data_IF_856668001854
#
_entry.id   IF_856668001854
#
_cell.length_a   1.000
_cell.length_b   1.000
_cell.length_c   1.000
_cell.angle_alpha   90.00
_cell.angle_beta   90.00
_cell.angle_gamma   90.00
#
_symmetry.space_group_name_H-M   'P 1'
#
loop_
_entity.id
_entity.type
_entity.pdbx_description
1 polymer ?
2 non-polymer ?
3 water ?
#
# COMPACT_ATOMS: atom_id res chain seq x y z
N UNK A 18 19.73 20.87 -16.72
CA UNK A 18 18.79 19.93 -17.40
C UNK A 18 18.89 18.55 -16.77
N UNK A 19 20.11 18.14 -16.44
CA UNK A 19 20.36 16.84 -15.82
C UNK A 19 20.21 16.94 -14.30
N UNK A 20 19.70 18.08 -13.82
CA UNK A 20 19.52 18.28 -12.38
C UNK A 20 18.08 17.99 -11.94
N UNK A 21 17.95 17.00 -11.07
CA UNK A 21 16.66 16.57 -10.59
C UNK A 21 16.23 17.25 -9.30
N UNK A 22 14.91 17.27 -9.08
CA UNK A 22 14.35 17.83 -7.88
C UNK A 22 14.63 16.91 -6.68
N UNK A 23 14.86 17.52 -5.52
CA UNK A 23 15.10 16.76 -4.30
C UNK A 23 13.92 17.01 -3.37
N UNK A 24 13.26 15.95 -2.94
CA UNK A 24 12.15 16.15 -2.02
C UNK A 24 12.81 16.42 -0.63
N UNK A 25 12.55 17.60 -0.05
CA UNK A 25 13.10 18.01 1.26
C UNK A 25 12.70 17.07 2.39
N UNK A 26 13.62 16.87 3.33
CA UNK A 26 13.38 16.01 4.50
C UNK A 26 12.00 16.16 5.14
N UNK A 27 11.57 17.39 5.39
CA UNK A 27 10.27 17.62 6.03
C UNK A 27 9.14 16.98 5.23
N UNK A 28 9.19 17.15 3.91
CA UNK A 28 8.16 16.57 3.05
C UNK A 28 8.24 15.06 3.08
N UNK A 29 9.46 14.53 2.95
CA UNK A 29 9.65 13.10 2.96
C UNK A 29 9.01 12.53 4.23
N UNK A 30 9.42 13.05 5.38
CA UNK A 30 8.90 12.60 6.66
C UNK A 30 7.39 12.71 6.77
N UNK A 31 6.85 13.85 6.36
CA UNK A 31 5.43 14.05 6.45
C UNK A 31 4.63 13.13 5.54
N UNK A 32 5.17 12.85 4.36
CA UNK A 32 4.50 11.98 3.38
C UNK A 32 4.40 10.52 3.86
N UNK A 33 5.43 10.05 4.55
CA UNK A 33 5.42 8.67 5.03
C UNK A 33 5.05 8.52 6.50
N UNK A 34 4.67 9.63 7.13
CA UNK A 34 4.29 9.54 8.53
C UNK A 34 2.87 9.03 8.62
N UNK A 35 2.66 8.13 9.56
CA UNK A 35 1.37 7.53 9.88
C UNK A 35 0.12 8.17 9.30
N UNK A 36 -0.61 7.39 8.49
CA UNK A 36 -1.86 7.89 7.93
C UNK A 36 -2.75 6.81 7.34
N UNK A 37 -4.00 7.18 7.06
CA UNK A 37 -4.98 6.26 6.48
C UNK A 37 -4.61 6.26 5.00
N UNK A 38 -4.01 5.17 4.54
CA UNK A 38 -3.60 5.08 3.14
C UNK A 38 -4.32 3.97 2.35
N UNK A 39 -4.78 4.31 1.15
CA UNK A 39 -5.44 3.33 0.29
C UNK A 39 -4.45 2.22 0.00
N UNK A 40 -4.88 1.01 0.24
CA UNK A 40 -4.07 -0.18 0.02
C UNK A 40 -4.96 -1.24 -0.64
N UNK A 41 -4.36 -2.10 -1.46
CA UNK A 41 -5.15 -3.16 -2.11
C UNK A 41 -4.92 -4.42 -1.29
N UNK A 42 -5.99 -4.97 -0.74
CA UNK A 42 -5.86 -6.13 0.09
C UNK A 42 -6.59 -7.36 -0.44
N UNK A 43 -6.05 -8.52 -0.14
CA UNK A 43 -6.64 -9.78 -0.55
C UNK A 43 -7.94 -9.98 0.23
N UNK A 44 -9.05 -10.18 -0.47
CA UNK A 44 -10.34 -10.39 0.19
C UNK A 44 -10.33 -11.55 1.18
N UNK A 45 -9.83 -12.70 0.74
CA UNK A 45 -9.79 -13.86 1.61
C UNK A 45 -8.99 -13.55 2.89
N UNK A 46 -7.92 -12.77 2.76
CA UNK A 46 -7.11 -12.39 3.91
C UNK A 46 -7.86 -11.58 4.95
N UNK A 47 -8.94 -10.92 4.55
CA UNK A 47 -9.75 -10.12 5.46
C UNK A 47 -10.68 -11.00 6.29
N UNK A 48 -10.77 -12.27 5.93
CA UNK A 48 -11.63 -13.16 6.69
C UNK A 48 -10.86 -13.73 7.87
N UNK A 49 -11.53 -13.88 9.01
CA UNK A 49 -10.95 -14.41 10.25
C UNK A 49 -10.19 -15.72 10.03
N UNK A 50 -10.90 -16.72 9.51
CA UNK A 50 -10.33 -18.05 9.27
C UNK A 50 -10.13 -18.32 7.79
N UNK A 51 -9.57 -19.52 7.46
CA UNK A 51 -9.41 -19.97 6.09
C UNK A 51 -10.78 -19.87 5.43
N UNK A 52 -10.74 -19.48 4.18
CA UNK A 52 -11.90 -19.30 3.30
C UNK A 52 -11.37 -19.45 1.88
N UNK A 53 -11.98 -20.29 1.09
CA UNK A 53 -11.55 -20.53 -0.29
C UNK A 53 -11.52 -19.25 -1.12
N UNK A 54 -10.50 -19.16 -1.99
CA UNK A 54 -10.31 -18.01 -2.87
C UNK A 54 -11.32 -17.98 -4.01
N UNK A 55 -12.56 -17.67 -3.67
CA UNK A 55 -13.63 -17.62 -4.65
C UNK A 55 -14.23 -16.22 -4.83
N UNK A 56 -13.38 -15.20 -4.83
CA UNK A 56 -13.87 -13.83 -5.00
C UNK A 56 -13.26 -13.13 -6.19
N UNK A 57 -14.08 -12.31 -6.84
CA UNK A 57 -13.62 -11.53 -7.96
C UNK A 57 -14.17 -10.12 -7.86
N UNK A 58 -13.29 -9.11 -7.83
CA UNK A 58 -11.83 -9.26 -7.88
C UNK A 58 -11.34 -9.96 -6.61
N UNK A 59 -10.12 -10.50 -6.66
CA UNK A 59 -9.59 -11.20 -5.51
C UNK A 59 -9.06 -10.25 -4.44
N UNK A 60 -8.89 -8.99 -4.83
CA UNK A 60 -8.36 -7.95 -3.95
C UNK A 60 -9.21 -6.70 -4.05
N UNK A 61 -9.32 -5.97 -2.94
CA UNK A 61 -10.12 -4.75 -2.91
C UNK A 61 -9.29 -3.58 -2.34
N UNK A 62 -9.75 -2.36 -2.61
CA UNK A 62 -9.09 -1.15 -2.14
C UNK A 62 -9.73 -0.65 -0.83
N UNK A 63 -8.95 -0.69 0.25
CA UNK A 63 -9.39 -0.25 1.59
C UNK A 63 -8.40 0.77 2.17
N UNK A 64 -8.87 1.62 3.08
CA UNK A 64 -7.98 2.58 3.72
C UNK A 64 -7.46 1.84 4.94
N UNK A 65 -6.14 1.74 5.03
CA UNK A 65 -5.49 1.07 6.14
C UNK A 65 -4.39 1.95 6.71
N UNK A 66 -4.32 2.03 8.03
CA UNK A 66 -3.29 2.81 8.70
C UNK A 66 -1.92 2.30 8.33
N UNK A 67 -1.10 3.20 7.81
CA UNK A 67 0.24 2.79 7.41
C UNK A 67 1.20 3.95 7.64
N UNK A 68 2.44 3.62 7.90
CA UNK A 68 3.42 4.67 8.10
C UNK A 68 4.39 4.30 9.19
N UNK A 69 5.53 4.98 9.19
CA UNK A 69 6.52 4.71 10.20
C UNK A 69 6.32 5.86 11.21
N UNK A 70 6.90 5.75 12.38
CA UNK A 70 6.66 6.80 13.36
C UNK A 70 7.90 7.53 13.86
N UNK A 71 9.08 7.04 13.49
CA UNK A 71 10.30 7.69 13.93
C UNK A 71 10.77 7.20 15.28
N UNK A 72 9.82 6.91 16.15
CA UNK A 72 10.10 6.40 17.49
C UNK A 72 9.96 4.88 17.41
N UNK A 73 11.08 4.18 17.58
CA UNK A 73 11.13 2.71 17.53
C UNK A 73 9.95 2.00 18.18
N UNK A 74 9.67 2.35 19.44
CA UNK A 74 8.58 1.74 20.20
C UNK A 74 7.18 2.19 19.78
N UNK A 75 7.10 2.98 18.71
CA UNK A 75 5.80 3.47 18.22
C UNK A 75 5.47 2.90 16.85
N UNK A 76 4.17 2.69 16.62
CA UNK A 76 3.70 2.19 15.34
C UNK A 76 2.35 2.85 15.04
N UNK A 77 1.97 2.82 13.77
CA UNK A 77 0.74 3.45 13.29
C UNK A 77 -0.52 2.62 13.54
N UNK A 78 -1.46 3.20 14.25
CA UNK A 78 -2.69 2.51 14.59
C UNK A 78 -3.90 3.38 14.32
N UNK A 79 -5.07 2.77 14.09
CA UNK A 79 -6.29 3.54 13.83
C UNK A 79 -6.84 4.14 15.13
N UNK A 80 -7.37 5.35 15.04
CA UNK A 80 -8.02 5.97 16.17
C UNK A 80 -9.50 6.12 15.80
N UNK A 81 -9.81 5.71 14.57
CA UNK A 81 -11.19 5.76 14.10
C UNK A 81 -11.34 4.84 12.88
N UNK A 82 -12.37 4.00 12.92
CA UNK A 82 -12.65 3.06 11.84
C UNK A 82 -14.08 3.23 11.38
N UNK A 83 -14.37 2.67 10.21
CA UNK A 83 -15.70 2.76 9.67
C UNK A 83 -15.93 1.49 8.85
N UNK A 84 -16.85 1.57 7.88
CA UNK A 84 -17.22 0.43 7.06
C UNK A 84 -17.45 0.82 5.62
N UNK A 85 -17.23 -0.14 4.72
CA UNK A 85 -17.51 0.06 3.30
C UNK A 85 -18.06 -1.28 2.80
N UNK A 86 -19.21 -1.22 2.12
CA UNK A 86 -19.86 -2.42 1.59
C UNK A 86 -19.61 -2.42 0.08
N UNK A 87 -19.03 -3.51 -0.39
CA UNK A 87 -18.68 -3.66 -1.79
C UNK A 87 -19.37 -4.85 -2.42
N UNK A 88 -19.68 -4.75 -3.71
CA UNK A 88 -20.32 -5.86 -4.43
C UNK A 88 -19.25 -6.63 -5.19
N UNK A 89 -19.09 -7.91 -4.87
CA UNK A 89 -18.09 -8.71 -5.56
C UNK A 89 -18.76 -9.93 -6.19
N UNK A 90 -18.00 -10.62 -7.03
CA UNK A 90 -18.47 -11.82 -7.69
C UNK A 90 -17.92 -12.98 -6.90
N UNK A 91 -18.85 -13.82 -6.41
CA UNK A 91 -18.45 -15.01 -5.67
C UNK A 91 -18.47 -16.19 -6.65
N UNK A 92 -17.35 -16.89 -6.77
CA UNK A 92 -17.15 -18.04 -7.69
C UNK A 92 -16.70 -19.29 -7.00
N UNK A 93 -17.60 -20.00 -6.42
CA UNK A 93 -17.23 -21.21 -5.70
C UNK A 93 -17.24 -22.44 -6.62
N UNK A 94 -16.21 -23.27 -6.48
CA UNK A 94 -16.12 -24.49 -7.28
C UNK A 94 -17.26 -25.40 -6.87
N UNK A 95 -18.39 -25.28 -7.56
CA UNK A 95 -19.55 -26.10 -7.25
C UNK A 95 -20.86 -25.35 -7.38
N UNK A 96 -20.80 -24.03 -7.52
CA UNK A 96 -22.00 -23.22 -7.65
C UNK A 96 -21.86 -22.32 -8.86
N UNK A 97 -22.96 -21.73 -9.29
CA UNK A 97 -22.90 -20.82 -10.43
C UNK A 97 -22.43 -19.46 -9.89
N UNK A 98 -21.64 -18.72 -10.68
CA UNK A 98 -21.17 -17.41 -10.20
C UNK A 98 -22.36 -16.60 -9.66
N UNK A 99 -22.11 -15.80 -8.64
CA UNK A 99 -23.18 -15.01 -8.05
C UNK A 99 -22.59 -13.77 -7.39
N UNK A 100 -23.27 -12.62 -7.49
CA UNK A 100 -22.78 -11.42 -6.82
C UNK A 100 -23.19 -11.40 -5.35
N UNK A 101 -22.27 -10.91 -4.51
CA UNK A 101 -22.51 -10.82 -3.08
C UNK A 101 -22.07 -9.45 -2.57
N UNK A 102 -22.64 -9.04 -1.44
CA UNK A 102 -22.28 -7.75 -0.86
C UNK A 102 -21.47 -8.01 0.40
N UNK A 103 -20.24 -7.53 0.43
CA UNK A 103 -19.42 -7.76 1.60
C UNK A 103 -19.04 -6.44 2.28
N UNK A 104 -19.14 -6.40 3.60
CA UNK A 104 -18.78 -5.19 4.32
C UNK A 104 -17.37 -5.40 4.83
N UNK A 105 -16.53 -4.44 4.53
CA UNK A 105 -15.13 -4.48 4.93
C UNK A 105 -14.83 -3.37 5.92
N UNK A 106 -13.77 -3.56 6.69
CA UNK A 106 -13.33 -2.54 7.64
C UNK A 106 -12.48 -1.48 6.97
N UNK A 107 -12.79 -0.22 7.31
CA UNK A 107 -12.07 0.96 6.84
C UNK A 107 -11.40 1.66 8.02
N UNK A 108 -10.17 2.14 7.85
CA UNK A 108 -9.44 2.89 8.88
C UNK A 108 -9.51 4.35 8.45
N UNK A 109 -10.36 5.13 9.12
CA UNK A 109 -10.57 6.54 8.80
C UNK A 109 -9.49 7.54 9.26
N UNK A 110 -8.91 7.31 10.45
CA UNK A 110 -7.87 8.22 10.99
C UNK A 110 -6.87 7.39 11.76
N UNK A 111 -5.59 7.73 11.64
CA UNK A 111 -4.56 6.97 12.30
C UNK A 111 -3.63 7.83 13.13
N UNK A 112 -2.95 7.20 14.09
CA UNK A 112 -2.00 7.89 14.93
C UNK A 112 -0.94 6.94 15.41
N UNK A 113 0.23 7.49 15.73
CA UNK A 113 1.32 6.69 16.25
C UNK A 113 1.10 6.47 17.75
N UNK A 114 1.19 5.21 18.19
CA UNK A 114 1.00 4.83 19.60
C UNK A 114 1.97 3.72 19.97
N UNK A 115 2.04 3.43 21.32
CA UNK A 115 2.88 2.38 22.00
C UNK A 115 2.68 0.99 21.52
N UNK A 116 3.55 0.37 20.79
CA UNK A 116 3.22 -1.03 20.48
C UNK A 116 3.17 -1.87 21.74
N UNK A 117 2.94 -3.17 21.56
CA UNK A 117 2.90 -4.08 22.69
C UNK A 117 3.06 -5.54 22.28
N UNK B 18 -31.59 6.15 3.95
CA UNK B 18 -32.04 5.36 5.09
C UNK B 18 -30.90 5.08 6.06
N UNK B 19 -31.17 4.09 6.86
CA UNK B 19 -30.18 3.65 7.75
C UNK B 19 -29.41 2.74 6.79
N UNK B 20 -29.77 2.94 5.51
CA UNK B 20 -29.24 2.19 4.39
C UNK B 20 -27.80 2.63 4.06
N UNK B 21 -26.92 1.67 3.78
CA UNK B 21 -25.55 2.04 3.42
C UNK B 21 -25.34 1.88 1.92
N UNK B 22 -24.42 2.66 1.37
CA UNK B 22 -24.09 2.60 -0.04
C UNK B 22 -23.33 1.31 -0.36
N UNK B 23 -23.61 0.75 -1.53
CA UNK B 23 -22.92 -0.45 -1.98
C UNK B 23 -22.08 -0.04 -3.17
N UNK B 24 -20.79 -0.30 -3.11
CA UNK B 24 -19.93 0.07 -4.23
C UNK B 24 -20.18 -1.02 -5.27
N UNK B 25 -20.71 -0.64 -6.45
CA UNK B 25 -20.98 -1.62 -7.52
C UNK B 25 -19.77 -2.37 -8.04
N UNK B 26 -19.99 -3.61 -8.48
CA UNK B 26 -18.93 -4.48 -8.99
C UNK B 26 -17.93 -3.80 -9.92
N UNK B 27 -18.43 -3.07 -10.91
CA UNK B 27 -17.56 -2.38 -11.85
C UNK B 27 -16.57 -1.44 -11.16
N UNK B 28 -17.06 -0.63 -10.23
CA UNK B 28 -16.18 0.29 -9.52
C UNK B 28 -15.18 -0.48 -8.66
N UNK B 29 -15.68 -1.47 -7.92
CA UNK B 29 -14.81 -2.28 -7.07
C UNK B 29 -13.66 -2.83 -7.90
N UNK B 30 -14.00 -3.47 -9.02
CA UNK B 30 -13.02 -4.07 -9.90
C UNK B 30 -12.00 -3.06 -10.42
N UNK B 31 -12.49 -1.90 -10.87
CA UNK B 31 -11.63 -0.88 -11.41
C UNK B 31 -10.70 -0.26 -10.39
N UNK B 32 -11.20 -0.11 -9.16
CA UNK B 32 -10.43 0.47 -8.09
C UNK B 32 -9.23 -0.41 -7.70
N UNK B 33 -9.40 -1.74 -7.76
CA UNK B 33 -8.32 -2.63 -7.41
C UNK B 33 -7.57 -3.22 -8.57
N UNK B 34 -7.91 -2.79 -9.78
CA UNK B 34 -7.24 -3.31 -10.94
C UNK B 34 -5.86 -2.67 -11.05
N UNK B 35 -4.91 -3.47 -11.50
CA UNK B 35 -3.54 -3.05 -11.70
C UNK B 35 -3.33 -1.54 -11.91
N UNK B 36 -2.54 -0.93 -11.04
CA UNK B 36 -2.27 0.49 -11.10
C UNK B 36 -1.02 0.89 -10.31
N UNK B 37 -0.49 2.07 -10.61
CA UNK B 37 0.68 2.61 -9.90
C UNK B 37 0.08 3.23 -8.64
N UNK B 38 0.31 2.61 -7.49
CA UNK B 38 -0.29 3.11 -6.26
C UNK B 38 0.72 3.55 -5.19
N UNK B 39 0.50 4.73 -4.62
CA UNK B 39 1.38 5.22 -3.55
C UNK B 39 1.42 4.17 -2.46
N UNK B 40 2.62 3.79 -2.07
CA UNK B 40 2.84 2.79 -1.04
C UNK B 40 3.98 3.28 -0.15
N UNK B 41 3.93 2.97 1.14
CA UNK B 41 5.01 3.38 2.04
C UNK B 41 5.94 2.18 2.12
N UNK B 42 7.20 2.36 1.76
CA UNK B 42 8.17 1.25 1.73
C UNK B 42 9.40 1.47 2.63
N UNK B 43 9.89 0.40 3.22
CA UNK B 43 11.06 0.46 4.09
C UNK B 43 12.28 0.82 3.24
N UNK B 44 13.00 1.89 3.63
CA UNK B 44 14.17 2.30 2.88
C UNK B 44 15.23 1.19 2.73
N UNK B 45 15.60 0.56 3.83
CA UNK B 45 16.60 -0.49 3.76
C UNK B 45 16.24 -1.63 2.79
N UNK B 46 14.96 -2.00 2.72
CA UNK B 46 14.55 -3.09 1.81
C UNK B 46 14.61 -2.70 0.33
N UNK B 47 14.83 -1.42 0.05
CA UNK B 47 14.97 -0.93 -1.32
C UNK B 47 16.42 -1.09 -1.71
N UNK B 48 17.26 -1.47 -0.76
CA UNK B 48 18.66 -1.68 -1.07
C UNK B 48 18.84 -3.13 -1.48
N UNK B 49 19.72 -3.37 -2.46
CA UNK B 49 19.98 -4.74 -2.92
C UNK B 49 20.33 -5.63 -1.72
N UNK B 50 21.51 -5.40 -1.16
CA UNK B 50 21.99 -6.18 -0.03
C UNK B 50 21.63 -5.61 1.35
N UNK B 51 22.03 -6.32 2.39
CA UNK B 51 21.75 -5.90 3.76
C UNK B 51 22.43 -4.58 4.06
N UNK B 52 21.68 -3.68 4.68
CA UNK B 52 22.15 -2.36 5.07
C UNK B 52 21.60 -2.06 6.46
N UNK B 53 22.38 -1.36 7.27
CA UNK B 53 21.91 -1.02 8.62
C UNK B 53 20.77 -0.01 8.58
N UNK B 54 19.73 -0.25 9.38
CA UNK B 54 18.59 0.67 9.44
C UNK B 54 19.08 2.00 10.00
N UNK B 55 19.75 2.77 9.16
CA UNK B 55 20.31 4.04 9.56
C UNK B 55 19.60 5.23 8.93
N UNK B 56 18.34 5.04 8.51
CA UNK B 56 17.62 6.12 7.85
C UNK B 56 16.42 6.64 8.60
N UNK B 57 16.17 7.93 8.47
CA UNK B 57 15.02 8.56 9.09
C UNK B 57 14.46 9.56 8.10
N UNK B 58 13.17 9.40 7.71
CA UNK B 58 12.26 8.34 8.15
C UNK B 58 12.74 6.97 7.67
N UNK B 59 12.26 5.90 8.31
CA UNK B 59 12.71 4.57 7.95
C UNK B 59 11.98 4.05 6.72
N UNK B 60 10.88 4.72 6.38
CA UNK B 60 10.02 4.34 5.25
C UNK B 60 9.72 5.57 4.40
N UNK B 61 9.64 5.37 3.08
CA UNK B 61 9.33 6.46 2.17
C UNK B 61 8.10 6.10 1.32
N UNK B 62 7.47 7.12 0.76
CA UNK B 62 6.29 6.98 -0.05
C UNK B 62 6.71 6.88 -1.53
N UNK B 63 6.50 5.71 -2.13
CA UNK B 63 6.85 5.50 -3.54
C UNK B 63 5.65 4.96 -4.34
N UNK B 64 5.66 5.20 -5.65
CA UNK B 64 4.58 4.66 -6.50
C UNK B 64 5.06 3.26 -6.84
N UNK B 65 4.22 2.27 -6.53
CA UNK B 65 4.52 0.87 -6.83
C UNK B 65 3.32 0.24 -7.55
N UNK B 66 3.59 -0.53 -8.61
CA UNK B 66 2.50 -1.22 -9.33
C UNK B 66 1.85 -2.19 -8.37
N UNK B 67 0.54 -2.10 -8.25
CA UNK B 67 -0.15 -2.99 -7.34
C UNK B 67 -1.54 -3.21 -7.91
N UNK B 68 -2.06 -4.41 -7.69
CA UNK B 68 -3.37 -4.70 -8.19
C UNK B 68 -3.53 -6.16 -8.55
N UNK B 69 -4.77 -6.60 -8.66
CA UNK B 69 -5.03 -7.97 -9.04
C UNK B 69 -5.41 -7.88 -10.54
N UNK B 70 -5.34 -9.00 -11.23
CA UNK B 70 -5.61 -8.98 -12.67
C UNK B 70 -6.76 -9.87 -13.16
N UNK B 71 -7.59 -10.35 -12.24
CA UNK B 71 -8.70 -11.21 -12.64
C UNK B 71 -8.25 -12.61 -13.06
N UNK B 72 -6.94 -12.83 -13.08
CA UNK B 72 -6.37 -14.12 -13.46
C UNK B 72 -5.12 -14.40 -12.65
N UNK B 73 -5.09 -15.56 -11.99
CA UNK B 73 -3.95 -15.97 -11.17
C UNK B 73 -2.68 -16.05 -12.01
N UNK B 74 -2.84 -16.27 -13.31
CA UNK B 74 -1.71 -16.40 -14.22
C UNK B 74 -1.09 -15.05 -14.53
N UNK B 75 -1.88 -13.98 -14.47
CA UNK B 75 -1.38 -12.64 -14.76
C UNK B 75 -1.07 -11.86 -13.48
N UNK B 76 -0.07 -10.99 -13.56
CA UNK B 76 0.32 -10.17 -12.43
C UNK B 76 0.58 -8.75 -12.91
N UNK B 77 0.40 -7.80 -12.01
CA UNK B 77 0.59 -6.38 -12.29
C UNK B 77 2.07 -6.03 -12.32
N UNK B 78 2.53 -5.45 -13.42
CA UNK B 78 3.93 -5.09 -13.58
C UNK B 78 4.07 -3.69 -14.13
N UNK B 79 5.25 -3.08 -13.96
CA UNK B 79 5.38 -1.73 -14.52
C UNK B 79 5.68 -1.80 -16.02
N UNK B 80 5.23 -0.81 -16.77
CA UNK B 80 5.50 -0.71 -18.20
C UNK B 80 6.31 0.58 -18.36
N UNK B 81 6.47 1.28 -17.23
CA UNK B 81 7.25 2.50 -17.23
C UNK B 81 7.66 2.83 -15.78
N UNK B 82 8.94 3.13 -15.60
CA UNK B 82 9.50 3.46 -14.29
C UNK B 82 10.18 4.80 -14.44
N UNK B 83 10.48 5.41 -13.29
CA UNK B 83 11.16 6.69 -13.25
C UNK B 83 11.96 6.77 -11.94
N UNK B 84 12.31 7.98 -11.56
CA UNK B 84 13.13 8.20 -10.34
C UNK B 84 12.57 9.32 -9.49
N UNK B 85 12.86 9.24 -8.20
CA UNK B 85 12.51 10.30 -7.27
C UNK B 85 13.69 10.38 -6.28
N UNK B 86 14.25 11.58 -6.11
CA UNK B 86 15.39 11.76 -5.22
C UNK B 86 14.84 12.40 -3.95
N UNK B 87 15.13 11.77 -2.82
CA UNK B 87 14.63 12.22 -1.53
C UNK B 87 15.73 12.52 -0.52
N UNK B 88 15.49 13.52 0.33
CA UNK B 88 16.49 13.87 1.34
C UNK B 88 16.17 13.21 2.67
N UNK B 89 17.00 12.27 3.09
CA UNK B 89 16.77 11.59 4.34
C UNK B 89 17.90 11.90 5.32
N UNK B 90 17.65 11.51 6.56
CA UNK B 90 18.62 11.72 7.63
C UNK B 90 19.29 10.38 7.87
N UNK B 91 20.60 10.34 7.73
CA UNK B 91 21.36 9.12 7.97
C UNK B 91 21.85 9.16 9.42
N UNK B 92 21.52 8.11 10.17
CA UNK B 92 21.94 8.03 11.57
C UNK B 92 22.64 6.71 11.84
N UNK B 93 23.96 6.78 11.97
CA UNK B 93 24.77 5.59 12.24
C UNK B 93 25.39 5.65 13.63
N UNK B 94 25.28 4.55 14.37
CA UNK B 94 25.88 4.50 15.70
C UNK B 94 27.38 4.60 15.49
N UNK B 95 27.93 5.80 15.58
CA UNK B 95 29.35 5.99 15.38
C UNK B 95 29.65 7.27 14.61
N UNK B 96 28.68 7.76 13.85
CA UNK B 96 28.83 9.01 13.09
C UNK B 96 27.80 10.01 13.61
N UNK B 97 27.97 11.30 13.29
CA UNK B 97 26.99 12.30 13.71
C UNK B 97 25.85 12.28 12.69
N UNK B 98 24.60 12.50 13.11
CA UNK B 98 23.52 12.47 12.11
C UNK B 98 23.88 13.36 10.92
N UNK B 99 23.44 12.94 9.74
CA UNK B 99 23.76 13.67 8.52
C UNK B 99 22.68 13.45 7.44
N UNK B 100 22.29 14.51 6.72
CA UNK B 100 21.28 14.38 5.68
C UNK B 100 21.90 13.86 4.40
N UNK B 101 21.18 12.97 3.72
CA UNK B 101 21.68 12.42 2.46
C UNK B 101 20.58 12.42 1.41
N UNK B 102 21.00 12.47 0.15
CA UNK B 102 20.04 12.44 -0.94
C UNK B 102 20.01 11.02 -1.52
N UNK B 103 18.83 10.40 -1.47
CA UNK B 103 18.69 9.05 -1.97
C UNK B 103 17.71 9.02 -3.14
N UNK B 104 18.11 8.36 -4.22
CA UNK B 104 17.25 8.22 -5.40
C UNK B 104 16.60 6.85 -5.37
N UNK B 105 15.28 6.86 -5.48
CA UNK B 105 14.51 5.65 -5.47
C UNK B 105 13.80 5.42 -6.81
N UNK B 106 13.50 4.16 -7.06
CA UNK B 106 12.78 3.74 -8.26
C UNK B 106 11.33 4.10 -8.05
N UNK B 107 10.73 4.64 -9.10
CA UNK B 107 9.33 5.03 -9.11
C UNK B 107 8.65 4.25 -10.25
N UNK B 108 7.42 3.79 -9.99
CA UNK B 108 6.64 3.07 -10.99
C UNK B 108 5.59 4.05 -11.52
N UNK B 109 5.74 4.45 -12.79
CA UNK B 109 4.83 5.42 -13.42
C UNK B 109 3.54 4.87 -14.02
N UNK B 110 3.63 3.76 -14.76
CA UNK B 110 2.46 3.15 -15.37
C UNK B 110 2.59 1.64 -15.19
N UNK B 111 1.46 0.98 -15.04
CA UNK B 111 1.45 -0.44 -14.78
C UNK B 111 0.48 -1.20 -15.69
N UNK B 112 0.75 -2.49 -15.87
CA UNK B 112 -0.12 -3.33 -16.68
C UNK B 112 -0.05 -4.76 -16.24
N UNK B 113 -1.13 -5.49 -16.48
CA UNK B 113 -1.18 -6.92 -16.15
C UNK B 113 -0.48 -7.69 -17.27
N UNK B 114 0.36 -8.66 -16.89
CA UNK B 114 1.11 -9.49 -17.84
C UNK B 114 1.31 -10.89 -17.27
N UNK B 115 1.67 -11.86 -18.12
CA UNK B 115 1.90 -13.26 -17.72
C UNK B 115 2.94 -13.40 -16.61
N UNK B 116 2.66 -14.27 -15.65
CA UNK B 116 3.57 -14.49 -14.53
C UNK B 116 4.95 -14.91 -15.04
N UNK B 117 5.99 -14.25 -14.52
CA UNK B 117 7.36 -14.53 -14.94
C UNK B 117 7.57 -14.23 -16.42
#
# INVERSE_FOLDING_TARGET
MLPAVPPQQWALSAGNGSSEVEVVPFQEVWGRSYCRALERLVDVVSEYPSEVEHMFSPSCVSLLRCTGCCGDENLHCVPVETANVTMQLLKIRSGDRPSYVELTFSQHVRCECRPLREKMKPERCGDAVPRR
MLPAVPPQQWALSAGNGSSEVEVVPFQEVWGRSYCRALERLVDVVSEYPSEVEHMFSPSCVSLLRCTGCCGDENLHCVPVETANVTMQLLKIRSGDRPSYVELTFSQHVRCECRPLREKMKPERCGDAVPRR
#
